data_IF_569629548828
#
_entry.id   IF_569629548828
#
_cell.length_a   1.000
_cell.length_b   1.000
_cell.length_c   1.000
_cell.angle_alpha   90.00
_cell.angle_beta   90.00
_cell.angle_gamma   90.00
#
_symmetry.space_group_name_H-M   'P 1'
#
loop_
_entity.id
_entity.type
_entity.pdbx_description
1 polymer ?
#
# COMPACT_ATOMS: atom_id res chain seq x y z
N UNK A 1 -3.48 24.98 -26.88
CA UNK A 1 -2.89 26.16 -25.81
C UNK A 1 -3.59 26.45 -24.69
N UNK A 2 -4.07 25.75 -24.01
CA UNK A 2 -5.23 26.58 -23.28
C UNK A 2 -5.16 25.96 -22.04
N UNK A 3 -4.63 27.35 -21.32
CA UNK A 3 -4.26 27.77 -19.70
C UNK A 3 -5.35 27.44 -18.45
N UNK A 4 -4.46 26.46 -17.38
CA UNK A 4 -5.24 26.20 -16.67
C UNK A 4 -5.25 26.63 -15.59
N UNK A 5 -6.14 27.64 -15.32
CA UNK A 5 -6.66 28.44 -14.18
C UNK A 5 -6.31 28.19 -13.32
N UNK A 6 -5.10 28.92 -12.47
CA UNK A 6 -4.58 28.38 -10.97
C UNK A 6 -4.97 29.57 -10.20
N UNK A 7 -6.00 29.50 -9.97
CA UNK A 7 -6.33 30.57 -9.02
C UNK A 7 -7.07 29.50 -7.87
N UNK A 8 -6.01 29.70 -6.92
CA UNK A 8 -5.67 29.30 -5.51
C UNK A 8 -7.01 30.30 -4.83
N UNK A 9 -7.98 30.04 -4.03
CA UNK A 9 -8.52 31.26 -3.60
C UNK A 9 -8.55 31.42 -2.59
N UNK A 10 -7.29 32.86 -2.74
CA UNK A 10 -6.71 33.54 -1.37
C UNK A 10 -6.95 34.53 -0.26
N UNK A 11 -8.37 34.54 -0.16
CA UNK A 11 -9.07 35.05 0.81
C UNK A 11 -9.13 34.77 1.74
N UNK A 12 -8.51 33.99 2.81
CA UNK A 12 -8.19 33.50 4.55
C UNK A 12 -7.12 33.71 5.08
N UNK A 13 -5.76 34.36 4.43
CA UNK A 13 -4.57 34.25 5.25
C UNK A 13 -4.63 35.46 6.26
N UNK A 14 -4.58 35.67 7.35
CA UNK A 14 -3.26 36.49 8.19
C UNK A 14 -2.28 36.04 8.71
N UNK A 15 -1.49 37.06 8.52
CA UNK A 15 -0.15 36.39 8.47
C UNK A 15 0.42 36.80 10.28
N UNK A 16 1.02 35.89 10.67
CA UNK A 16 1.47 36.02 12.29
C UNK A 16 2.93 35.23 12.00
N UNK A 17 3.86 36.25 13.31
CA UNK A 17 5.26 35.40 13.05
C UNK A 17 5.48 34.17 13.05
N UNK A 18 6.69 33.94 11.87
CA UNK A 18 7.28 32.44 12.48
C UNK A 18 6.31 31.24 12.86
N UNK A 19 5.22 30.93 12.20
CA UNK A 19 4.80 30.04 12.98
C UNK A 19 5.27 28.74 13.29
N UNK A 20 5.46 28.36 14.20
CA UNK A 20 5.79 26.73 14.73
C UNK A 20 4.31 26.09 14.45
N UNK A 21 4.84 24.77 13.61
CA UNK A 21 4.05 23.74 12.26
C UNK A 21 3.00 23.28 14.42
N UNK A 22 1.47 23.81 13.28
CA UNK A 22 0.16 23.28 14.71
C UNK A 22 1.25 22.16 15.27
N UNK A 23 0.70 21.79 16.78
CA UNK A 23 0.32 20.33 17.33
C UNK A 23 -0.02 19.35 16.14
N UNK A 24 -1.17 19.52 15.50
CA UNK A 24 -1.70 18.74 14.84
C UNK A 24 -1.09 18.75 13.71
N UNK A 25 -0.37 19.57 13.22
CA UNK A 25 0.34 19.60 11.46
C UNK A 25 1.78 18.57 11.97
N UNK A 26 2.52 18.99 12.63
CA UNK A 26 3.05 17.57 13.47
C UNK A 26 3.22 16.12 13.82
N UNK A 27 1.44 15.76 14.59
CA UNK A 27 1.12 15.32 14.33
C UNK A 27 0.64 14.10 13.01
N UNK A 28 0.16 14.71 11.82
CA UNK A 28 0.30 14.42 10.59
C UNK A 28 2.06 14.21 9.72
N UNK A 29 2.36 15.33 9.96
CA UNK A 29 3.75 15.30 9.38
C UNK A 29 4.38 13.65 9.75
N UNK A 30 4.61 13.55 11.02
CA UNK A 30 5.22 12.57 11.76
C UNK A 30 4.57 10.96 11.09
N UNK A 31 3.09 11.38 11.07
CA UNK A 31 2.39 9.75 10.28
C UNK A 31 2.95 10.21 8.63
N UNK A 32 2.82 10.88 8.05
CA UNK A 32 3.24 10.94 6.76
C UNK A 32 4.53 10.29 6.70
N UNK A 33 5.51 10.43 7.89
CA UNK A 33 6.90 10.34 7.54
C UNK A 33 7.15 8.81 7.60
N UNK A 34 6.12 8.28 8.21
CA UNK A 34 6.10 6.72 8.54
C UNK A 34 5.16 5.66 6.86
N UNK A 35 4.46 6.92 5.99
CA UNK A 35 3.57 6.93 4.82
C UNK A 35 3.99 7.80 3.65
N UNK A 36 5.38 7.93 3.30
CA UNK A 36 6.09 8.10 2.23
C UNK A 36 5.25 8.83 0.83
N UNK A 37 5.38 7.50 0.78
CA UNK A 37 4.40 6.99 -0.45
C UNK A 37 3.14 7.14 -0.82
N UNK A 38 2.66 7.13 0.06
CA UNK A 38 1.27 6.95 0.44
C UNK A 38 0.44 7.85 0.21
N UNK A 39 -0.97 8.38 0.08
CA UNK A 39 -1.52 9.22 0.32
C UNK A 39 -2.06 9.05 1.46
N UNK A 40 -2.38 9.80 2.64
CA UNK A 40 -2.52 9.74 4.14
C UNK A 40 -4.10 10.98 4.45
N UNK A 41 -4.97 9.78 4.15
CA UNK A 41 -6.51 10.22 4.69
C UNK A 41 -6.98 10.66 5.99
N UNK A 42 -6.26 11.81 6.45
CA UNK A 42 -6.19 12.01 7.88
C UNK A 42 -7.90 12.82 8.47
N UNK A 43 -8.49 12.02 9.27
CA UNK A 43 -9.49 12.19 9.89
C UNK A 43 -9.68 13.32 11.31
N UNK A 44 -10.74 14.24 10.39
CA UNK A 44 -10.82 15.57 10.68
C UNK A 44 -12.46 15.82 10.61
N UNK A 45 -12.88 15.67 12.26
CA UNK A 45 -14.49 15.76 12.41
C UNK A 45 -14.94 14.77 11.46
N UNK A 46 -15.74 15.61 10.24
CA UNK A 46 -16.85 14.90 9.54
C UNK A 46 -15.76 14.26 7.93
N UNK A 47 -14.68 14.50 7.95
CA UNK A 47 -14.11 14.68 6.52
C UNK A 47 -12.62 13.57 7.04
N UNK A 48 -12.20 13.47 6.03
CA UNK A 48 -10.69 13.08 6.27
C UNK A 48 -9.71 13.96 5.23
N UNK A 49 -9.10 14.53 5.53
CA UNK A 49 -8.09 15.64 4.67
C UNK A 49 -6.47 15.02 4.54
N UNK A 50 -6.28 15.47 3.51
CA UNK A 50 -4.78 15.54 2.57
C UNK A 50 -4.52 16.42 2.91
N UNK A 51 -3.00 16.82 3.00
CA UNK A 51 -2.40 18.20 3.07
C UNK A 51 -1.00 18.08 1.88
N UNK A 52 -0.62 19.00 1.55
CA UNK A 52 0.25 19.22 0.85
C UNK A 52 0.51 18.67 -0.71
N UNK A 53 1.43 17.62 -1.00
CA UNK A 53 1.48 17.30 -2.17
C UNK A 53 0.35 16.08 -2.21
N UNK A 54 0.32 15.66 -1.26
CA UNK A 54 -1.52 14.72 -1.21
C UNK A 54 -2.53 14.92 -1.01
N UNK A 55 -2.51 16.34 -1.02
CA UNK A 55 -3.80 17.08 -1.55
C UNK A 55 -3.77 17.62 -3.02
N UNK A 56 -2.80 18.06 -3.65
CA UNK A 56 -2.88 18.05 -5.28
C UNK A 56 -3.24 16.93 -6.14
N UNK A 57 -2.50 15.89 -5.21
CA UNK A 57 -2.36 14.62 -5.96
C UNK A 57 -3.98 14.16 -6.40
N UNK A 58 -4.82 14.02 -4.55
CA UNK A 58 -6.20 13.59 -4.47
C UNK A 58 -6.85 14.61 -5.29
N UNK A 59 -6.67 15.89 -5.01
CA UNK A 59 -7.45 17.12 -6.18
C UNK A 59 -7.83 16.64 -7.26
N UNK A 60 -6.30 16.29 -8.48
CA UNK A 60 -6.35 15.78 -9.37
C UNK A 60 -6.77 14.52 -9.96
N UNK A 61 -6.60 13.87 -9.25
CA UNK A 61 -7.11 12.72 -9.70
C UNK A 61 -8.80 12.49 -9.20
N UNK A 62 -9.23 12.54 -8.05
CA UNK A 62 -10.46 12.50 -7.64
C UNK A 62 -11.54 13.30 -8.35
N UNK A 63 -10.81 14.67 -8.88
CA UNK A 63 -11.83 15.84 -8.98
C UNK A 63 -12.29 16.42 -8.14
N UNK A 64 -11.63 16.58 -6.83
CA UNK A 64 -12.26 17.27 -5.37
C UNK A 64 -11.82 18.43 -5.40
N UNK A 65 -12.05 19.42 -4.78
CA UNK A 65 -11.63 20.82 -4.45
C UNK A 65 -10.50 21.41 -3.79
N UNK A 66 -8.97 21.36 -4.39
CA UNK A 66 -7.98 22.06 -3.69
C UNK A 66 -8.02 23.60 -2.90
N UNK A 67 -8.43 23.51 -1.44
CA UNK A 67 -8.21 24.48 -0.42
C UNK A 67 -6.88 25.39 -0.07
N UNK A 68 -6.59 25.86 0.70
CA UNK A 68 -5.85 26.13 2.11
C UNK A 68 -6.39 26.34 3.10
N UNK A 69 -5.14 25.86 4.09
CA UNK A 69 -5.97 26.33 5.66
C UNK A 69 -4.48 26.27 6.29
N UNK A 70 -4.54 27.05 7.03
CA UNK A 70 -3.65 28.19 8.09
C UNK A 70 -1.78 28.12 6.71
N UNK A 71 -1.10 28.40 7.83
CA UNK A 71 0.42 28.27 7.18
C UNK A 71 1.48 27.69 7.76
N UNK A 72 2.41 27.21 7.35
CA UNK A 72 3.76 26.48 7.41
C UNK A 72 4.96 27.18 7.19
N UNK A 73 5.55 27.88 7.60
CA UNK A 73 6.94 28.27 6.99
C UNK A 73 6.67 29.45 6.49
N UNK A 74 5.28 30.45 6.58
CA UNK A 74 4.92 31.29 5.46
C UNK A 74 3.79 30.73 4.16
N UNK A 75 4.02 30.43 3.74
CA UNK A 75 3.60 29.16 2.90
C UNK A 75 1.93 28.83 3.34
N UNK A 76 0.84 29.16 2.68
CA UNK A 76 -0.20 28.50 2.96
C UNK A 76 -0.40 26.64 2.64
N UNK A 77 -0.96 26.14 3.68
CA UNK A 77 -0.93 24.35 3.49
C UNK A 77 -2.17 23.94 2.41
N UNK A 78 -1.90 23.58 1.44
CA UNK A 78 -2.77 23.41 0.55
C UNK A 78 -3.19 21.90 1.18
N UNK A 79 -4.88 22.00 0.90
CA UNK A 79 -5.62 20.72 1.83
C UNK A 79 -6.91 20.78 0.48
N UNK A 80 -7.24 19.23 0.61
CA UNK A 80 -8.21 19.00 -0.14
C UNK A 80 -8.97 17.19 1.04
N UNK A 81 -10.35 16.78 0.77
CA UNK A 81 -10.65 16.55 1.87
C UNK A 81 -12.14 15.59 0.78
N UNK A 82 -12.94 14.74 2.09
CA UNK A 82 -13.62 14.09 1.56
C UNK A 82 -14.68 13.98 2.35
N UNK A 83 -16.04 13.91 2.36
CA UNK A 83 -16.75 13.48 3.53
C UNK A 83 -16.79 11.86 3.70
N UNK A 84 -16.53 11.64 5.17
CA UNK A 84 -16.16 10.64 5.75
C UNK A 84 -17.19 9.28 5.49
N UNK A 85 -18.77 9.38 5.01
CA UNK A 85 -19.53 8.38 4.29
C UNK A 85 -19.38 8.03 3.21
N UNK A 86 -18.61 8.93 2.64
CA UNK A 86 -18.69 8.95 0.95
C UNK A 86 -16.68 8.25 1.09
N UNK A 87 -15.93 7.86 1.58
CA UNK A 87 -14.83 7.75 1.65
C UNK A 87 -14.26 6.29 0.50
N UNK A 88 -15.22 5.12 0.68
CA UNK A 88 -15.34 4.38 -0.22
C UNK A 88 -14.84 4.69 -1.80
N UNK A 89 -15.63 5.30 -2.36
CA UNK A 89 -16.21 5.60 -3.55
C UNK A 89 -14.59 6.53 -3.99
N UNK A 90 -14.26 6.75 -3.05
CA UNK A 90 -12.97 7.46 -3.71
C UNK A 90 -11.77 6.72 -3.70
N UNK A 91 -11.55 5.54 -2.34
CA UNK A 91 -10.78 4.51 -2.52
C UNK A 91 -11.05 3.35 -3.48
N UNK A 92 -12.03 3.30 -4.14
CA UNK A 92 -12.13 2.66 -5.38
C UNK A 92 -11.31 3.08 -6.92
N UNK A 93 -11.28 5.01 -6.95
CA UNK A 93 -11.12 5.29 -7.78
C UNK A 93 -9.46 5.32 -8.05
N UNK A 94 -9.54 5.97 -6.49
CA UNK A 94 -7.30 5.19 -6.62
C UNK A 94 -6.63 3.88 -6.45
N UNK A 95 -7.35 3.15 -6.22
CA UNK A 95 -7.01 2.02 -5.97
C UNK A 95 -6.79 1.61 -7.74
N UNK A 96 -8.17 2.04 -8.26
CA UNK A 96 -7.92 1.73 -9.63
C UNK A 96 -7.00 2.37 -10.51
N UNK A 97 -6.37 3.24 -9.94
CA UNK A 97 -5.27 3.82 -10.28
C UNK A 97 -3.88 3.41 -9.93
N UNK A 98 -3.54 2.80 -9.24
CA UNK A 98 -2.66 1.64 -8.34
C UNK A 98 -2.23 2.72 -7.02
N UNK A 99 -2.94 3.57 -6.89
CA UNK A 99 -2.23 4.20 -5.52
C UNK A 99 -2.95 3.88 -4.36
N UNK A 100 -1.66 3.57 -3.43
CA UNK A 100 -1.80 3.25 -1.90
C UNK A 100 -2.32 4.43 -0.97
N UNK A 101 -3.50 3.88 -0.28
CA UNK A 101 -4.01 4.81 1.43
C UNK A 101 -3.68 4.38 2.72
N UNK A 102 -2.90 5.47 3.58
CA UNK A 102 -3.70 5.22 4.55
C UNK A 102 -4.47 6.20 5.05
N UNK A 103 -5.39 5.37 5.96
CA UNK A 103 -6.73 5.82 6.88
C UNK A 103 -6.06 6.27 8.06
N UNK A 104 -5.79 6.94 8.50
CA UNK A 104 -5.55 7.35 10.11
C UNK A 104 -6.80 8.04 10.80
N UNK A 105 -7.19 7.53 11.40
CA UNK A 105 -8.32 7.29 12.26
C UNK A 105 -8.14 8.38 13.81
N UNK A 106 -9.30 8.73 14.35
CA UNK A 106 -9.22 9.15 15.92
C UNK A 106 -9.37 7.80 16.90
N UNK A 107 -8.15 8.21 17.55
CA UNK A 107 -8.15 7.36 18.61
C UNK A 107 -8.62 7.58 20.06
N UNK A 108 -9.66 7.25 20.87
CA UNK A 108 -9.98 7.64 22.09
C UNK A 108 -11.06 9.00 21.73
N UNK A 109 -11.76 9.06 22.97
CA UNK A 109 -12.72 10.48 23.20
C UNK A 109 -12.05 12.41 23.01
N UNK A 110 -12.28 12.70 21.98
CA UNK A 110 -11.76 14.05 22.08
C UNK A 110 -12.56 15.08 23.21
N UNK A 111 -13.77 14.26 23.72
CA UNK A 111 -14.19 15.27 24.64
C UNK A 111 -13.58 15.17 26.11
N UNK A 112 -12.69 13.71 25.75
CA UNK A 112 -11.89 13.99 27.31
C UNK A 112 -10.00 14.56 27.66
N UNK A 113 -10.00 14.64 26.04
CA UNK A 113 -7.91 15.35 26.20
C UNK A 113 -8.44 16.57 25.93
N UNK A 114 -6.98 17.03 26.64
CA UNK A 114 -6.40 18.60 26.85
C UNK A 114 -5.51 18.93 25.45
N UNK A 115 -5.26 17.98 24.73
CA UNK A 115 -4.80 18.60 23.45
C UNK A 115 -5.29 17.64 22.39
N UNK A 116 -4.37 18.30 21.10
CA UNK A 116 -4.98 17.01 20.00
C UNK A 116 -5.04 15.36 20.57
N UNK A 117 -6.41 14.74 19.98
CA UNK A 117 -6.41 13.40 20.13
C UNK A 117 -5.38 12.54 19.43
N UNK A 118 -5.43 11.28 19.74
CA UNK A 118 -4.09 10.77 19.57
C UNK A 118 -4.91 9.70 17.86
N UNK A 119 -3.69 9.95 17.17
CA UNK A 119 -4.43 9.24 15.81
C UNK A 119 -3.29 8.34 15.09
N UNK A 120 -3.88 7.32 14.69
CA UNK A 120 -3.14 6.33 13.96
C UNK A 120 -3.47 5.50 12.75
N UNK A 121 -2.71 5.16 11.78
CA UNK A 121 -3.08 4.18 10.70
C UNK A 121 -4.06 3.27 11.56
N UNK A 122 -5.18 3.03 10.72
CA UNK A 122 -5.96 2.31 11.65
C UNK A 122 -6.11 0.66 10.16
N UNK A 123 -6.41 1.68 8.68
CA UNK A 123 -6.00 0.67 7.78
C UNK A 123 -5.34 1.49 6.13
N UNK A 124 -4.72 0.47 5.83
CA UNK A 124 -3.88 0.54 4.77
C UNK A 124 -4.55 0.01 3.04
N UNK A 125 -5.28 0.62 2.20
CA UNK A 125 -6.14 0.18 1.72
C UNK A 125 -4.88 0.65 0.26
N UNK A 126 -4.82 -0.96 -0.60
CA UNK A 126 -3.26 -0.83 -1.26
C UNK A 126 -4.60 -2.10 -2.83
N UNK A 127 -4.02 -1.70 -4.03
CA UNK A 127 -4.89 -2.65 -5.14
C UNK A 127 -4.49 -3.92 -4.90
N UNK A 128 -3.58 -4.85 -4.21
CA UNK A 128 -3.03 -6.56 -3.66
C UNK A 128 -4.33 -6.64 -2.55
N UNK A 129 -4.98 -5.88 -1.88
CA UNK A 129 -5.21 -5.77 -0.83
C UNK A 129 -6.53 -5.27 -0.28
N UNK A 130 -7.40 -5.32 -1.49
CA UNK A 130 -8.51 -5.20 -1.22
C UNK A 130 -9.59 -6.11 -0.75
N UNK A 131 -10.15 -5.70 -0.16
CA UNK A 131 -11.78 -7.01 0.71
C UNK A 131 -13.06 -6.34 0.84
N UNK A 132 -13.03 -5.15 0.51
CA UNK A 132 -14.56 -4.96 0.52
C UNK A 132 -14.99 -5.13 -1.10
N UNK A 133 -16.19 -5.79 -1.31
CA UNK A 133 -16.61 -5.98 -2.31
C UNK A 133 -17.07 -4.96 -3.17
N UNK A 134 -17.73 -3.67 -2.46
CA UNK A 134 -17.55 -2.71 -3.12
C UNK A 134 -16.53 -1.74 -3.80
N UNK A 135 -15.25 -2.39 -3.28
CA UNK A 135 -13.91 -1.84 -4.18
C UNK A 135 -13.64 -2.77 -5.45
N UNK A 136 -13.96 -4.16 -5.32
CA UNK A 136 -13.58 -4.66 -6.32
C UNK A 136 -14.12 -4.72 -7.84
N UNK A 137 -13.45 -4.60 -8.78
CA UNK A 137 -14.64 -4.93 -10.11
C UNK A 137 -15.12 -6.42 -10.41
N UNK A 138 -16.31 -6.33 -10.09
CA UNK A 138 -17.34 -7.72 -10.45
C UNK A 138 -16.81 -8.70 -10.86
N UNK A 139 -15.53 -8.44 -12.05
CA UNK A 139 -15.05 -9.39 -12.69
C UNK A 139 -13.72 -9.83 -12.88
N UNK A 140 -12.72 -9.58 -12.02
CA UNK A 140 -11.50 -9.76 -11.63
C UNK A 140 -10.90 -9.94 -10.15
N UNK A 141 -11.29 -11.33 -9.07
CA UNK A 141 -10.80 -10.82 -8.37
C UNK A 141 -9.07 -11.03 -8.20
N UNK A 142 -8.25 -10.17 -8.10
CA UNK A 142 -6.69 -10.39 -8.77
C UNK A 142 -5.96 -9.83 -7.57
N UNK A 143 -5.13 -10.84 -7.34
CA UNK A 143 -4.77 -11.19 -5.81
C UNK A 143 -3.01 -10.41 -5.70
N UNK A 144 -2.85 -10.37 -4.36
CA UNK A 144 -1.63 -9.68 -3.85
C UNK A 144 -0.51 -10.71 -4.29
N UNK A 145 0.48 -10.61 -4.97
CA UNK A 145 1.90 -11.64 -5.37
C UNK A 145 3.07 -10.75 -4.71
N UNK A 146 3.80 -11.86 -4.19
CA UNK A 146 5.12 -11.66 -3.91
C UNK A 146 5.77 -12.27 -5.05
N UNK A 147 7.16 -11.90 -5.07
CA UNK A 147 8.35 -12.40 -5.99
C UNK A 147 9.64 -12.36 -4.88
N UNK A 148 10.02 -13.62 -4.71
CA UNK A 148 11.46 -14.09 -4.75
C UNK A 148 12.64 -14.36 -5.29
N UNK A 149 13.88 -14.32 -5.77
CA UNK A 149 14.84 -14.94 -6.79
C UNK A 149 15.82 -14.91 -5.77
N UNK A 150 16.03 -16.48 -6.31
CA UNK A 150 17.63 -16.81 -5.59
C UNK A 150 18.60 -17.08 -6.66
N UNK A 151 19.52 -16.14 -7.11
CA UNK A 151 20.19 -17.27 -7.76
C UNK A 151 21.70 -17.58 -6.89
N UNK A 152 21.61 -18.95 -7.80
CA UNK A 152 23.03 -19.50 -7.45
C UNK A 152 23.93 -19.72 -8.67
N UNK A 153 24.96 -19.64 -8.77
CA UNK A 153 25.94 -19.30 -10.30
C UNK A 153 24.90 -19.06 -11.94
N UNK A 154 25.08 -19.92 -12.36
CA UNK A 154 24.31 -19.97 -13.46
C UNK A 154 22.93 -20.46 -13.88
N UNK A 155 22.37 -20.54 -12.28
CA UNK A 155 20.99 -21.24 -12.40
C UNK A 155 19.99 -20.11 -11.20
N UNK A 156 19.08 -19.97 -11.30
CA UNK A 156 17.99 -19.11 -11.05
C UNK A 156 17.06 -19.66 -10.38
N UNK A 157 16.17 -19.44 -9.21
CA UNK A 157 15.10 -20.02 -9.02
C UNK A 157 14.63 -18.61 -8.58
N UNK A 158 13.05 -19.13 -9.22
CA UNK A 158 12.12 -17.93 -8.63
C UNK A 158 11.20 -18.38 -7.84
N UNK A 159 10.63 -18.02 -6.78
CA UNK A 159 9.73 -18.03 -6.06
C UNK A 159 8.43 -17.47 -6.19
N UNK A 160 7.08 -17.91 -6.31
CA UNK A 160 5.98 -17.12 -6.32
C UNK A 160 5.21 -17.21 -5.07
N UNK A 161 4.57 -16.31 -4.66
CA UNK A 161 3.45 -16.69 -3.48
C UNK A 161 2.24 -15.62 -4.06
N UNK A 162 0.88 -15.98 -3.84
CA UNK A 162 0.21 -14.61 -4.17
C UNK A 162 -1.26 -15.44 -3.09
N UNK A 163 -1.48 -14.24 -3.14
CA UNK A 163 -3.04 -14.64 -2.72
C UNK A 163 -4.29 -13.79 -2.50
N UNK A 164 -5.38 -14.40 -2.81
CA UNK A 164 -6.57 -13.28 -2.65
C UNK A 164 -7.20 -12.99 -0.93
N UNK A 165 -6.88 -11.94 -0.62
CA UNK A 165 -7.55 -11.42 1.16
C UNK A 165 -9.10 -11.88 0.41
N UNK A 166 -9.36 -11.62 -0.24
CA UNK A 166 -11.31 -11.84 -0.34
C UNK A 166 -11.81 -13.56 -0.17
N UNK A 167 -11.11 -14.31 -0.96
CA UNK A 167 -11.27 -15.19 -0.52
C UNK A 167 -10.40 -16.04 0.78
N UNK A 168 -9.44 -15.71 0.72
CA UNK A 168 -8.28 -16.64 1.22
C UNK A 168 -7.67 -17.68 0.84
N UNK A 169 -7.33 -17.46 -0.88
CA UNK A 169 -7.25 -18.54 -0.98
C UNK A 169 -5.40 -17.95 -1.39
N UNK A 170 -4.46 -19.36 -0.86
CA UNK A 170 -3.42 -18.81 -0.58
C UNK A 170 -2.43 -20.42 -1.72
N UNK A 171 -1.66 -19.70 -2.79
CA UNK A 171 -0.54 -20.29 -3.69
C UNK A 171 0.60 -20.01 -3.61
N UNK A 172 1.38 -21.35 -3.87
CA UNK A 172 2.76 -21.03 -4.06
C UNK A 172 3.08 -21.64 -5.14
N UNK A 173 4.17 -21.19 -5.96
CA UNK A 173 5.32 -21.39 -6.87
C UNK A 173 6.31 -21.52 -7.17
N UNK A 174 7.26 -22.47 -7.26
CA UNK A 174 8.73 -22.19 -7.48
C UNK A 174 8.97 -22.86 -9.05
N UNK A 175 10.08 -22.35 -9.52
CA UNK A 175 10.45 -23.00 -11.15
C UNK A 175 12.21 -22.30 -10.98
N UNK A 176 13.06 -23.59 -11.85
CA UNK A 176 14.03 -23.07 -12.16
C UNK A 176 14.83 -22.93 -13.40
N UNK A 177 16.17 -22.17 -13.87
CA UNK A 177 16.82 -22.32 -14.72
C UNK A 177 17.64 -21.21 -14.66
N UNK A 178 18.29 -21.43 -16.25
CA UNK A 178 19.13 -20.04 -16.93
C UNK A 178 18.08 -19.06 -16.35
N UNK A 179 18.64 -17.87 -16.66
CA UNK A 179 18.16 -16.37 -16.42
C UNK A 179 16.99 -16.13 -17.09
N UNK A 180 17.14 -16.39 -18.68
CA UNK A 180 16.66 -16.34 -20.04
C UNK A 180 15.11 -16.99 -19.73
N UNK A 181 15.18 -18.44 -19.48
CA UNK A 181 14.36 -19.35 -19.33
C UNK A 181 13.36 -19.01 -18.28
N UNK A 182 13.64 -18.28 -16.89
CA UNK A 182 13.28 -17.85 -15.72
C UNK A 182 12.40 -16.82 -16.40
N UNK A 183 13.15 -15.72 -16.88
CA UNK A 183 12.48 -14.37 -16.85
C UNK A 183 11.13 -14.96 -18.10
N UNK A 184 11.13 -15.53 -18.99
CA UNK A 184 10.32 -15.81 -19.81
C UNK A 184 9.23 -16.57 -19.24
N UNK A 185 8.92 -17.37 -18.14
CA UNK A 185 8.07 -18.00 -17.73
C UNK A 185 7.83 -17.82 -16.61
N UNK A 186 8.37 -16.56 -15.90
CA UNK A 186 7.99 -15.63 -14.71
C UNK A 186 6.79 -14.39 -15.60
N UNK A 187 7.67 -14.15 -17.12
CA UNK A 187 6.64 -12.84 -17.51
C UNK A 187 4.95 -13.54 -17.65
N UNK A 188 5.04 -15.21 -18.19
CA UNK A 188 3.98 -15.93 -18.85
C UNK A 188 2.81 -16.29 -17.31
N UNK A 189 3.25 -16.39 -16.10
CA UNK A 189 2.79 -16.46 -14.93
C UNK A 189 2.24 -15.20 -14.62
N UNK A 190 2.99 -13.90 -14.79
CA UNK A 190 2.21 -12.81 -14.41
C UNK A 190 1.09 -12.37 -15.05
N UNK A 191 1.19 -12.46 -16.08
CA UNK A 191 0.14 -12.54 -17.23
C UNK A 191 -1.12 -13.98 -16.66
N UNK A 192 -0.94 -14.72 -16.60
CA UNK A 192 -1.74 -16.22 -16.09
C UNK A 192 -2.37 -15.49 -14.61
N UNK A 193 -1.68 -15.26 -13.65
CA UNK A 193 -2.18 -14.36 -12.78
C UNK A 193 -3.10 -13.30 -12.41
N UNK A 194 -2.35 -12.26 -13.15
CA UNK A 194 -2.79 -11.04 -13.56
C UNK A 194 -2.83 -10.29 -11.71
N UNK A 195 -2.25 -10.24 -11.24
CA UNK A 195 -1.81 -9.99 -9.82
C UNK A 195 -1.91 -8.29 -10.06
N UNK A 196 -2.94 -7.44 -8.73
CA UNK A 196 -3.37 -6.31 -9.01
C UNK A 196 -2.10 -5.24 -8.12
N UNK A 197 -1.10 -6.07 -7.16
CA UNK A 197 0.22 -5.72 -7.00
C UNK A 197 1.14 -6.79 -6.85
N UNK A 198 2.04 -6.33 -6.97
CA UNK A 198 3.24 -7.30 -6.74
C UNK A 198 4.67 -6.62 -5.88
N UNK A 199 4.89 -7.53 -5.16
CA UNK A 199 6.09 -7.43 -4.18
C UNK A 199 7.15 -7.88 -4.63
N UNK A 200 8.10 -6.72 -4.65
CA UNK A 200 9.67 -7.43 -5.06
C UNK A 200 10.77 -6.83 -3.59
N UNK A 201 11.79 -7.28 -3.67
CA UNK A 201 12.84 -6.64 -2.73
C UNK A 201 13.52 -5.52 -3.91
N UNK A 202 14.11 -4.74 -2.36
CA UNK A 202 14.53 -3.27 -3.21
C UNK A 202 15.47 -3.46 -4.26
N UNK A 203 16.47 -4.59 -4.25
CA UNK A 203 17.38 -4.40 -4.76
C UNK A 203 17.33 -5.66 -5.80
N UNK A 204 16.42 -6.13 -5.88
CA UNK A 204 15.94 -7.18 -7.14
C UNK A 204 15.87 -6.83 -8.56
N UNK A 205 17.30 -7.33 -9.03
CA UNK A 205 17.55 -7.53 -10.46
C UNK A 205 16.73 -7.59 -11.35
N UNK A 206 15.70 -8.79 -11.12
CA UNK A 206 15.30 -9.70 -12.32
C UNK A 206 13.91 -8.86 -13.15
N UNK A 207 13.37 -7.74 -12.49
CA UNK A 207 12.42 -7.17 -12.68
C UNK A 207 12.53 -5.48 -13.78
N UNK A 208 13.11 -5.68 -14.78
CA UNK A 208 12.34 -4.75 -15.62
C UNK A 208 10.72 -4.46 -15.02
N UNK A 209 10.42 -2.98 -15.15
CA UNK A 209 9.32 -2.41 -14.51
C UNK A 209 8.53 -2.93 -15.40
N UNK A 210 7.61 -3.90 -15.27
CA UNK A 210 6.49 -4.82 -16.10
C UNK A 210 5.33 -4.28 -15.61
N UNK A 211 4.75 -3.46 -16.74
CA UNK A 211 3.39 -2.54 -16.62
C UNK A 211 2.20 -3.19 -16.04
N UNK A 212 2.39 -4.91 -15.97
CA UNK A 212 0.61 -5.28 -15.70
C UNK A 212 0.58 -5.25 -14.35
N UNK A 213 1.18 -4.82 -13.27
CA UNK A 213 0.48 -4.49 -12.33
C UNK A 213 1.39 -3.41 -11.61
N UNK A 214 0.86 -3.15 -9.94
CA UNK A 214 1.32 -1.92 -9.42
C UNK A 214 2.63 -2.63 -8.88
N UNK A 215 3.81 -2.25 -8.67
CA UNK A 215 5.12 -3.08 -8.28
C UNK A 215 5.47 -2.03 -6.50
N UNK A 216 5.69 -2.86 -5.42
CA UNK A 216 5.69 -2.24 -4.61
C UNK A 216 6.89 -2.55 -4.31
N UNK A 217 8.11 -2.55 -3.39
CA UNK A 217 9.15 -2.21 -3.26
C UNK A 217 9.00 -2.38 -1.41
N UNK A 218 9.67 -3.75 -1.03
CA UNK A 218 9.77 -3.57 -0.09
C UNK A 218 11.16 -4.22 1.02
N UNK A 219 11.41 -4.24 2.01
CA UNK A 219 12.88 -4.88 2.59
C UNK A 219 13.26 -5.97 2.07
N UNK A 220 14.31 -5.99 1.62
CA UNK A 220 14.99 -7.81 0.99
C UNK A 220 14.71 -8.79 2.28
N UNK A 221 15.17 -8.55 3.76
CA UNK A 221 14.96 -9.13 4.87
C UNK A 221 13.35 -9.59 4.88
N UNK A 222 12.27 -9.26 4.29
CA UNK A 222 10.99 -9.57 4.06
C UNK A 222 11.05 -11.21 3.78
N UNK A 223 12.47 -11.29 2.37
CA UNK A 223 12.28 -12.39 1.50
C UNK A 223 12.67 -13.85 2.63
N UNK A 224 13.05 -13.30 3.97
CA UNK A 224 13.61 -14.40 4.10
C UNK A 224 13.26 -16.20 4.18
N UNK A 225 13.98 -16.82 3.52
CA UNK A 225 13.60 -18.28 3.34
C UNK A 225 12.70 -19.14 4.83
N UNK A 226 13.64 -18.79 5.59
CA UNK A 226 13.60 -19.69 6.88
C UNK A 226 12.11 -19.30 7.62
N UNK A 227 12.38 -17.88 7.75
CA UNK A 227 11.10 -17.04 8.24
C UNK A 227 10.31 -16.72 7.93
N UNK A 228 10.03 -17.25 6.33
CA UNK A 228 9.00 -17.42 5.56
C UNK A 228 8.24 -18.77 5.65
N UNK A 229 9.07 -19.46 5.49
CA UNK A 229 8.21 -20.82 5.76
C UNK A 229 7.56 -21.41 7.41
N UNK A 230 8.13 -20.71 8.44
CA UNK A 230 8.14 -20.53 9.77
C UNK A 230 6.75 -19.51 9.53
N UNK A 231 6.23 -18.66 9.38
CA UNK A 231 5.15 -17.66 8.79
C UNK A 231 3.75 -18.45 8.36
N UNK A 232 4.39 -19.07 7.10
CA UNK A 232 3.54 -20.13 6.79
C UNK A 232 2.49 -21.11 7.39
N UNK A 233 3.61 -21.81 8.62
CA UNK A 233 3.46 -22.60 9.03
C UNK A 233 2.64 -22.52 10.16
N UNK A 234 2.83 -21.14 11.04
CA UNK A 234 2.21 -20.43 11.71
C UNK A 234 1.09 -20.18 11.46
N UNK A 235 0.74 -19.60 10.32
CA UNK A 235 -0.31 -18.76 9.56
C UNK A 235 -1.37 -20.25 9.15
N UNK A 236 -1.29 -21.54 9.15
CA UNK A 236 -2.01 -22.32 8.97
C UNK A 236 -2.46 -23.19 9.52
N UNK A 237 -1.96 -22.75 10.76
CA UNK A 237 -1.33 -23.16 12.10
C UNK A 237 -1.32 -25.23 12.09
N UNK A 238 -0.78 -25.66 10.99
CA UNK A 238 0.02 -27.03 10.88
C UNK A 238 1.57 -27.44 11.67
N UNK A 239 2.01 -28.62 11.58
CA UNK A 239 2.94 -28.93 11.63
C UNK A 239 4.00 -28.65 10.72
N UNK A 240 3.60 -29.19 9.09
CA UNK A 240 4.66 -29.80 8.59
C UNK A 240 3.88 -29.05 6.85
N UNK A 241 3.93 -28.80 6.25
CA UNK A 241 3.75 -28.03 4.97
C UNK A 241 3.60 -29.55 3.36
N UNK A 242 4.16 -30.62 4.20
CA UNK A 242 4.21 -32.22 3.05
C UNK A 242 2.87 -32.05 2.55
N UNK A 243 1.27 -32.47 3.57
CA UNK A 243 0.16 -31.88 2.68
C UNK A 243 -0.16 -31.81 2.20
N UNK A 244 0.24 -30.30 1.96
CA UNK A 244 -0.01 -28.90 0.72
C UNK A 244 0.98 -29.53 -0.58
N UNK A 245 1.91 -30.43 -0.37
CA UNK A 245 2.79 -30.55 -1.48
C UNK A 245 3.53 -29.74 -1.77
N UNK A 246 3.55 -28.65 -0.99
CA UNK A 246 5.06 -27.42 -0.43
C UNK A 246 6.32 -27.24 -0.28
N UNK A 247 6.76 -29.14 0.13
CA UNK A 247 8.20 -29.49 0.49
C UNK A 247 8.96 -29.02 -0.41
N UNK A 248 9.90 -28.28 0.25
CA UNK A 248 11.35 -27.94 -0.87
C UNK A 248 11.09 -26.56 -1.81
N UNK A 249 9.85 -26.15 -1.62
CA UNK A 249 9.46 -24.96 -2.26
C UNK A 249 10.35 -23.60 -1.50
N UNK A 250 12.31 -23.72 -1.54
CA UNK A 250 12.56 -22.52 -1.05
C UNK A 250 12.56 -21.09 -1.33
N UNK A 251 12.54 -20.89 -2.47
CA UNK A 251 11.93 -19.65 -3.11
C UNK A 251 10.53 -19.27 -2.71
N UNK A 252 9.73 -20.16 -2.68
CA UNK A 252 8.40 -19.74 -2.94
C UNK A 252 8.26 -19.18 -1.48
N UNK A 253 8.91 -20.13 -0.35
CA UNK A 253 8.75 -19.49 1.11
C UNK A 253 9.16 -18.35 1.73
N UNK A 254 10.41 -17.74 1.23
CA UNK A 254 10.47 -16.70 1.16
C UNK A 254 9.39 -15.47 0.51
N UNK A 255 8.60 -15.95 -0.95
CA UNK A 255 7.98 -15.26 -1.47
C UNK A 255 6.69 -15.29 -0.12
N UNK A 256 6.27 -16.33 -0.09
CA UNK A 256 5.36 -15.87 1.13
C UNK A 256 5.38 -15.42 2.39
N UNK A 257 6.78 -15.57 2.63
CA UNK A 257 7.06 -14.23 4.22
C UNK A 257 6.66 -13.23 3.84
N UNK A 258 7.17 -12.66 2.61
CA UNK A 258 6.85 -11.67 2.70
C UNK A 258 5.31 -11.13 2.45
N UNK A 259 4.46 -11.67 1.45
CA UNK A 259 3.08 -11.54 0.84
C UNK A 259 2.47 -11.67 2.39
N UNK A 260 2.58 -12.27 3.56
CA UNK A 260 1.92 -12.79 4.83
C UNK A 260 2.21 -11.31 5.24
N UNK A 261 3.54 -10.74 5.39
CA UNK A 261 4.09 -9.91 6.63
C UNK A 261 3.01 -8.44 5.78
N UNK A 262 3.27 -8.52 4.58
CA UNK A 262 2.46 -6.98 3.86
C UNK A 262 1.26 -7.12 4.20
N UNK A 263 0.32 -8.38 3.54
CA UNK A 263 -1.13 -8.81 4.25
C UNK A 263 -1.50 -8.61 5.85
N UNK A 264 -0.34 -8.62 6.36
CA UNK A 264 -0.79 -8.63 7.64
C UNK A 264 -0.43 -6.99 8.45
N UNK A 265 0.64 -6.21 7.45
CA UNK A 265 0.76 -4.94 8.09
C UNK A 265 -0.69 -3.43 7.45
N UNK A 266 -1.05 -4.54 6.16
CA UNK A 266 -2.21 -3.72 5.65
C UNK A 266 -3.49 -3.65 6.36
N UNK A 267 -3.82 -4.91 6.52
CA UNK A 267 -5.13 -5.66 7.06
C UNK A 267 -5.58 -5.04 8.61
N UNK A 268 -4.54 -4.79 9.23
CA UNK A 268 -3.96 -4.77 10.48
C UNK A 268 -4.36 -6.17 11.32
N UNK A 269 -4.35 -5.84 12.83
CA UNK A 269 -4.58 -7.60 13.38
C UNK A 269 -5.06 -8.66 13.49
N UNK A 270 -5.67 -8.77 12.05
CA UNK A 270 -6.37 -10.11 11.96
C UNK A 270 -6.30 -10.54 9.99
N UNK A 271 -5.80 -11.43 9.68
CA UNK A 271 -5.60 -12.61 9.12
C UNK A 271 -5.50 -13.94 9.14
#
# INVERSE_FOLDING_TARGET
MTTVSSDINAAAVKSSPAEKVTPMMQQYLRIKADYPTMLVFYRMGDFYELFFEDAEKAARILGITLTARGSSGGNPIKMAGVPFHSLDPYLAKLVKLGESCAICEQIGDPALSKGPVERKVVRVVTPGTLTDSDLLPEKAERPLLAVCTLAQRKNVTVGLAWMSLASGALRLMEFSGDERTVNTRLAQELERIAPAEILRADDGALFEDNPVAHTQRVPEWHFDVVKGHKALVDQLAVATLTGFGADGLGAAFGAAGALLRYAHSTQGRGL
#
